data_IF_489560217322
#
_entry.id   IF_489560217322
#
_cell.length_a   1.000
_cell.length_b   1.000
_cell.length_c   1.000
_cell.angle_alpha   90.00
_cell.angle_beta   90.00
_cell.angle_gamma   90.00
#
_symmetry.space_group_name_H-M   'P 1'
#
loop_
_entity.id
_entity.type
_entity.pdbx_description
1 polymer ?
#
# COMPACT_ATOMS: atom_id res chain seq x y z
N UNK A 1 -13.64 11.75 -5.26
CA UNK A 1 -12.83 12.42 -4.46
C UNK A 1 -14.40 12.99 -3.41
N UNK A 2 -13.85 13.51 -2.37
CA UNK A 2 -14.13 14.35 -1.31
C UNK A 2 -15.11 15.52 -1.52
N UNK A 3 -15.66 16.04 -0.44
CA UNK A 3 -16.05 17.54 -1.13
C UNK A 3 -14.51 18.74 -0.68
N UNK A 4 -13.40 18.27 -0.40
CA UNK A 4 -12.51 19.64 0.24
C UNK A 4 -11.64 19.02 -0.89
N UNK A 5 -11.99 18.26 -2.41
CA UNK A 5 -11.01 17.74 -2.77
C UNK A 5 -9.76 17.15 -2.82
N UNK A 6 -10.11 16.41 -1.64
CA UNK A 6 -9.10 15.14 -1.41
C UNK A 6 -9.31 13.98 -2.36
N UNK A 7 -8.44 12.78 -3.14
CA UNK A 7 -8.77 12.01 -3.40
C UNK A 7 -8.76 10.68 -2.55
N UNK A 8 -9.44 9.33 -2.95
CA UNK A 8 -9.27 8.35 -1.79
C UNK A 8 -9.75 7.18 -2.71
N UNK A 9 -8.73 6.15 -3.01
CA UNK A 9 -8.61 5.05 -3.54
C UNK A 9 -8.97 3.77 -2.01
N UNK A 10 -10.06 3.26 -2.85
CA UNK A 10 -10.48 2.53 -1.17
C UNK A 10 -9.74 0.98 -1.92
N UNK A 11 -9.41 -0.26 -1.19
CA UNK A 11 -8.96 -1.47 -1.76
C UNK A 11 -10.20 -2.47 -1.33
N UNK A 12 -10.20 -3.83 -2.00
CA UNK A 12 -11.60 -4.29 -1.80
C UNK A 12 -12.08 -4.53 -0.37
N UNK A 13 -13.36 -4.45 -0.48
CA UNK A 13 -13.55 -4.77 1.13
C UNK A 13 -13.45 -3.79 2.65
N UNK A 14 -12.99 -2.97 1.54
CA UNK A 14 -13.04 -1.24 2.28
C UNK A 14 -14.26 -0.50 2.59
N UNK A 15 -14.46 0.24 3.74
CA UNK A 15 -15.52 1.15 4.20
C UNK A 15 -14.91 2.29 4.28
N UNK A 16 -15.24 3.17 4.07
CA UNK A 16 -15.06 4.76 3.73
C UNK A 16 -16.19 5.43 4.67
N UNK A 17 -16.48 5.80 6.10
CA UNK A 17 -17.53 6.66 6.26
C UNK A 17 -16.45 7.97 6.53
N UNK A 18 -17.61 9.08 5.72
CA UNK A 18 -17.15 10.53 5.77
C UNK A 18 -18.50 11.43 5.47
N UNK A 19 -18.60 12.39 6.51
CA UNK A 19 -19.16 13.73 6.33
C UNK A 19 -19.60 14.20 5.02
N UNK A 20 -21.06 14.52 3.90
CA UNK A 20 -21.22 15.03 2.78
C UNK A 20 -20.18 16.31 3.07
N UNK A 21 -20.10 16.99 3.76
CA UNK A 21 -19.16 18.60 3.95
C UNK A 21 -18.49 18.38 5.53
N UNK A 22 -17.30 18.66 5.73
CA UNK A 22 -16.68 19.02 6.54
C UNK A 22 -16.68 20.04 7.11
N UNK A 23 -17.66 19.75 8.57
CA UNK A 23 -17.84 21.51 9.22
C UNK A 23 -16.78 21.62 9.83
N UNK A 24 -16.71 22.93 11.03
CA UNK A 24 -15.89 22.56 11.92
C UNK A 24 -14.62 22.48 11.78
N UNK A 25 -13.40 22.41 12.48
CA UNK A 25 -11.92 22.82 12.26
C UNK A 25 -11.02 21.40 12.14
N UNK A 26 -12.09 20.48 11.62
CA UNK A 26 -11.28 19.18 11.59
C UNK A 26 -12.19 18.52 10.14
N UNK A 27 -11.55 18.05 9.41
CA UNK A 27 -11.83 16.61 8.10
C UNK A 27 -11.78 15.39 8.54
N UNK A 28 -12.65 14.79 9.22
CA UNK A 28 -12.55 13.35 10.14
C UNK A 28 -13.41 12.70 8.98
N UNK A 29 -12.64 11.56 9.24
CA UNK A 29 -13.19 9.96 8.21
C UNK A 29 -12.67 8.95 8.97
N UNK A 30 -13.65 7.94 8.88
CA UNK A 30 -13.26 6.53 9.43
C UNK A 30 -12.95 5.58 8.03
N UNK A 31 -12.28 4.98 8.63
CA UNK A 31 -11.86 3.61 7.61
C UNK A 31 -11.61 2.20 8.08
N UNK A 32 -12.49 1.14 7.66
CA UNK A 32 -12.29 -0.24 7.55
C UNK A 32 -11.63 -0.85 6.24
N UNK A 33 -10.71 -1.30 6.60
CA UNK A 33 -9.93 -1.56 5.19
C UNK A 33 -8.38 -1.43 4.90
N UNK A 34 -8.59 -0.56 3.53
CA UNK A 34 -7.26 -0.59 3.32
C UNK A 34 -7.71 0.76 2.41
N UNK A 35 -6.92 2.23 2.05
CA UNK A 35 -7.38 3.57 1.38
C UNK A 35 -6.01 3.79 1.28
N UNK A 36 -5.96 4.28 0.04
CA UNK A 36 -4.95 5.27 -0.18
C UNK A 36 -5.39 6.38 -0.35
N UNK A 37 -4.49 7.65 -0.23
CA UNK A 37 -5.15 9.22 0.08
C UNK A 37 -4.51 10.13 -0.10
N UNK A 38 -4.74 10.56 -1.30
CA UNK A 38 -4.01 12.09 -1.72
C UNK A 38 -4.98 13.31 -1.06
N UNK A 39 -4.38 13.69 0.39
CA UNK A 39 -4.98 14.77 0.59
C UNK A 39 -5.09 16.08 -0.17
N UNK A 40 -5.80 17.01 0.16
CA UNK A 40 -5.63 18.19 -0.41
C UNK A 40 -4.91 19.16 0.94
N UNK A 41 -4.31 19.99 0.39
CA UNK A 41 -3.65 20.70 1.47
C UNK A 41 -4.01 21.49 2.24
N UNK A 42 -4.57 21.62 3.40
CA UNK A 42 -5.15 22.81 4.03
C UNK A 42 -4.75 22.70 5.89
N UNK A 43 -3.58 23.80 6.03
CA UNK A 43 -3.14 23.84 7.19
C UNK A 43 -4.10 23.74 8.64
N UNK A 44 -4.77 25.33 8.05
CA UNK A 44 -5.85 25.69 8.86
C UNK A 44 -6.87 24.25 9.61
N UNK A 45 -6.90 23.79 8.87
CA UNK A 45 -8.33 22.64 8.86
C UNK A 45 -7.76 21.02 8.66
N UNK A 46 -6.68 20.01 9.69
CA UNK A 46 -6.68 18.99 9.56
C UNK A 46 -7.69 18.19 8.90
N UNK A 47 -6.82 17.09 8.61
CA UNK A 47 -7.53 15.60 7.75
C UNK A 47 -7.22 14.88 8.59
N UNK A 48 -8.13 13.87 9.24
CA UNK A 48 -8.03 12.89 10.08
C UNK A 48 -8.63 11.50 9.66
N UNK A 49 -8.00 10.91 9.35
CA UNK A 49 -8.39 9.14 9.41
C UNK A 49 -8.36 8.26 10.63
N UNK A 50 -9.87 8.02 11.17
CA UNK A 50 -9.94 7.45 12.14
C UNK A 50 -9.83 5.53 11.83
N UNK A 51 -9.20 5.07 12.25
CA UNK A 51 -9.80 3.10 11.99
C UNK A 51 -9.84 2.86 13.40
N UNK A 52 -9.91 1.53 13.28
CA UNK A 52 -10.07 0.52 14.64
C UNK A 52 -8.84 0.57 15.77
N UNK A 53 -7.94 0.69 15.02
CA UNK A 53 -6.56 1.20 15.39
C UNK A 53 -5.64 2.19 15.82
N UNK A 54 -5.70 2.58 14.50
CA UNK A 54 -4.88 3.81 15.25
C UNK A 54 -5.71 4.94 14.64
N UNK A 55 -5.23 6.45 15.04
CA UNK A 55 -5.47 7.77 13.77
C UNK A 55 -4.47 8.10 13.02
N UNK A 56 -4.62 8.62 12.21
CA UNK A 56 -3.74 9.15 11.15
C UNK A 56 -3.94 10.58 10.75
N UNK A 57 -3.25 11.79 11.28
CA UNK A 57 -3.42 13.13 11.18
C UNK A 57 -2.50 13.85 10.19
N UNK A 58 -2.69 14.60 9.52
CA UNK A 58 -2.32 15.00 7.94
C UNK A 58 -3.06 16.68 7.64
N UNK A 59 -1.32 17.22 6.82
CA UNK A 59 -2.38 18.60 6.42
C UNK A 59 -2.56 18.75 4.80
N UNK A 60 -2.25 17.66 3.99
CA UNK A 60 -1.66 17.76 2.86
C UNK A 60 -0.68 16.52 2.36
N UNK A 61 -1.01 15.22 1.93
CA UNK A 61 -0.43 14.92 2.31
C UNK A 61 -0.83 13.25 1.47
N UNK A 62 0.32 12.19 0.87
CA UNK A 62 0.22 11.41 0.37
C UNK A 62 0.61 9.98 1.21
N UNK A 63 -0.26 9.25 1.01
CA UNK A 63 -0.39 8.16 2.11
C UNK A 63 -1.38 6.89 2.01
N UNK A 64 -0.93 5.82 2.41
CA UNK A 64 -1.65 4.81 2.74
C UNK A 64 -2.54 4.04 4.35
N UNK A 65 -3.33 4.08 4.24
CA UNK A 65 -3.71 3.23 5.37
C UNK A 65 -4.32 1.93 5.85
N UNK A 66 -3.74 0.95 5.88
CA UNK A 66 -4.52 -0.42 5.96
C UNK A 66 -4.59 -0.77 7.69
N UNK A 67 -5.67 -1.19 8.14
CA UNK A 67 -6.51 -1.53 8.99
C UNK A 67 -7.29 -2.81 9.17
N UNK A 68 -6.81 -3.57 9.78
CA UNK A 68 -7.40 -4.67 9.82
C UNK A 68 -8.94 -4.97 10.63
N UNK A 69 -10.43 -5.83 10.27
CA UNK A 69 -11.50 -5.67 10.57
C UNK A 69 -11.35 -5.89 12.80
N UNK A 70 -10.51 -5.81 12.97
CA UNK A 70 -10.84 -7.10 14.70
C UNK A 70 -9.39 -5.83 15.29
N UNK A 71 -8.52 -4.47 14.45
CA UNK A 71 -7.84 -4.00 15.02
C UNK A 71 -6.76 -4.23 15.01
N UNK A 72 -6.02 -5.81 15.15
CA UNK A 72 -5.26 -6.65 15.69
C UNK A 72 -3.73 -6.19 14.93
N UNK A 73 -3.95 -5.55 13.78
CA UNK A 73 -2.92 -4.55 12.64
C UNK A 73 -3.13 -3.68 12.09
N UNK A 74 -2.56 -2.30 12.31
CA UNK A 74 -2.73 -1.47 11.25
C UNK A 74 -1.11 -0.96 10.67
N UNK A 75 -1.19 -0.66 9.75
CA UNK A 75 -0.04 0.26 9.19
C UNK A 75 -0.25 1.64 8.57
N UNK A 76 -0.04 2.38 8.74
CA UNK A 76 0.03 3.57 7.94
C UNK A 76 1.36 4.25 7.31
N UNK A 77 1.58 4.16 5.67
CA UNK A 77 2.77 4.32 4.97
C UNK A 77 2.93 5.67 4.82
N UNK A 78 4.30 6.36 5.00
CA UNK A 78 3.67 7.69 4.05
C UNK A 78 4.96 7.72 2.71
N UNK A 79 3.92 8.35 1.64
CA UNK A 79 4.62 8.54 0.49
C UNK A 79 5.38 10.47 0.49
N UNK A 80 4.42 11.11 0.60
CA UNK A 80 4.59 12.48 0.16
C UNK A 80 4.05 13.25 1.59
N UNK A 81 5.12 14.10 1.96
CA UNK A 81 4.38 15.06 3.31
C UNK A 81 4.68 14.93 4.76
N UNK A 82 4.22 14.83 5.37
CA UNK A 82 4.05 14.62 7.02
C UNK A 82 2.75 13.46 7.04
N UNK A 83 3.35 12.70 8.59
CA UNK A 83 1.82 11.96 8.60
C UNK A 83 2.28 11.95 10.31
N UNK A 84 1.43 12.13 11.22
CA UNK A 84 1.16 11.88 12.96
C UNK A 84 0.46 11.03 12.93
N UNK A 85 0.55 9.35 12.95
CA UNK A 85 0.15 8.41 13.77
C UNK A 85 -0.29 8.50 15.24
N UNK A 86 -1.14 7.93 15.67
CA UNK A 86 -1.21 8.12 17.24
C UNK A 86 -1.69 6.57 17.32
N UNK A 87 -1.46 5.64 18.14
CA UNK A 87 -2.29 4.60 18.75
C UNK A 87 -3.85 5.14 19.36
N UNK A 88 -4.85 4.21 18.96
CA UNK A 88 -6.43 4.70 19.95
C UNK A 88 -6.12 4.26 21.20
N UNK A 89 -4.94 3.80 21.96
CA UNK A 89 -5.74 2.58 23.17
C UNK A 89 -4.09 3.03 24.02
N UNK A 90 -3.46 4.23 23.78
CA UNK A 90 -1.76 5.02 24.43
C UNK A 90 -1.18 3.95 23.91
N UNK A 91 -0.91 4.09 22.57
CA UNK A 91 0.47 3.21 22.41
C UNK A 91 1.77 4.03 21.84
N UNK A 92 1.07 5.37 22.44
CA UNK A 92 2.11 6.30 21.37
C UNK A 92 1.57 7.19 20.28
N UNK A 93 2.68 7.82 20.04
CA UNK A 93 2.32 9.29 18.43
C UNK A 93 3.63 8.95 17.99
N UNK A 94 3.75 8.89 16.88
CA UNK A 94 5.02 8.35 16.14
C UNK A 94 4.68 9.88 14.69
N UNK A 95 5.11 10.58 14.54
CA UNK A 95 5.60 11.22 13.22
C UNK A 95 6.43 10.40 11.71
N UNK A 96 5.78 10.37 10.78
CA UNK A 96 6.70 9.76 10.07
C UNK A 96 7.12 11.01 8.77
N UNK A 97 9.08 10.26 8.07
CA UNK A 97 8.97 10.68 7.03
C UNK A 97 8.92 10.25 5.81
N UNK A 98 8.94 10.82 4.47
CA UNK A 98 8.70 10.04 3.48
C UNK A 98 9.43 8.45 3.44
N UNK A 99 8.48 7.94 2.68
CA UNK A 99 9.64 6.27 2.95
C UNK A 99 9.70 5.19 4.13
N UNK A 100 8.65 5.86 5.31
CA UNK A 100 8.63 5.06 6.38
C UNK A 100 7.41 5.00 6.09
N UNK A 101 6.85 3.98 7.04
CA UNK A 101 5.45 3.48 7.70
C UNK A 101 5.24 2.97 9.93
N UNK A 102 4.62 3.39 9.93
CA UNK A 102 4.33 3.02 11.34
C UNK A 102 3.18 1.98 11.32
N UNK A 103 4.14 0.68 12.27
CA UNK A 103 2.73 -0.60 12.35
C UNK A 103 2.39 -0.46 13.81
N UNK A 104 1.44 -0.84 13.90
CA UNK A 104 0.47 -1.14 15.03
C UNK A 104 0.07 -2.81 15.35
N UNK A 105 0.90 -3.34 15.89
CA UNK A 105 0.63 -4.44 16.76
C UNK A 105 -0.20 -4.70 17.63
N UNK A 106 -1.78 -4.95 17.57
CA UNK A 106 -2.59 -4.98 18.89
C UNK A 106 -2.52 -5.51 19.51
N UNK A 107 -2.24 -6.79 19.09
CA UNK A 107 -1.78 -7.69 19.99
C UNK A 107 -0.57 -7.57 21.40
N UNK A 108 0.32 -6.92 20.76
CA UNK A 108 1.74 -6.54 21.98
C UNK A 108 1.45 -4.98 22.02
N UNK A 109 0.61 -4.31 21.64
CA UNK A 109 0.43 -3.03 21.40
C UNK A 109 1.49 -2.18 21.31
N UNK A 110 2.30 -2.66 20.41
CA UNK A 110 3.30 -1.82 20.24
C UNK A 110 3.52 -1.02 19.13
N UNK A 111 3.25 0.17 18.74
CA UNK A 111 3.54 1.13 17.35
C UNK A 111 5.29 0.98 16.91
N UNK A 112 5.48 1.26 16.29
CA UNK A 112 6.92 0.80 15.72
C UNK A 112 7.04 1.54 14.20
N UNK A 113 8.14 1.95 13.59
CA UNK A 113 9.05 2.50 12.59
C UNK A 113 9.22 1.51 11.69
N UNK A 114 9.01 1.50 10.37
CA UNK A 114 10.08 0.42 9.64
C UNK A 114 10.16 1.34 8.18
N UNK A 115 11.35 0.63 7.62
CA UNK A 115 11.22 1.30 6.02
C UNK A 115 9.65 1.21 5.50
N UNK A 116 9.22 1.69 4.50
CA UNK A 116 8.03 1.58 3.36
C UNK A 116 8.11 0.17 2.80
N UNK A 117 7.40 -0.52 2.78
CA UNK A 117 7.09 -2.07 1.91
C UNK A 117 7.05 -1.15 0.53
N UNK A 118 7.71 -2.11 -0.91
CA UNK A 118 7.64 -1.33 -2.23
C UNK A 118 6.05 -2.34 -2.11
N UNK A 119 5.76 -1.27 -3.67
CA UNK A 119 4.38 -1.46 -4.24
C UNK A 119 3.15 -0.97 -3.27
N UNK A 120 3.18 0.07 -2.43
CA UNK A 120 2.31 0.66 -2.16
C UNK A 120 1.48 1.80 -2.81
N UNK A 121 2.79 2.69 -3.13
CA UNK A 121 2.11 3.86 -4.03
C UNK A 121 1.54 3.27 -5.62
N UNK A 122 1.69 2.34 -6.18
CA UNK A 122 1.17 1.36 -7.44
C UNK A 122 -0.39 0.54 -7.51
N UNK A 123 -0.80 0.36 -6.20
CA UNK A 123 -1.37 -0.63 -6.11
C UNK A 123 -3.19 -0.02 -6.75
N UNK A 124 -3.15 1.28 -6.72
CA UNK A 124 -4.53 2.23 -6.92
C UNK A 124 -4.32 2.36 -8.67
N UNK A 125 -3.09 2.56 -8.86
CA UNK A 125 -2.40 2.93 -10.60
C UNK A 125 -3.07 1.83 -11.22
N UNK A 126 -3.39 2.28 -12.91
CA UNK A 126 -3.45 1.75 -14.00
C UNK A 126 -2.05 0.65 -14.86
N UNK A 127 -0.97 1.00 -13.72
CA UNK A 127 0.30 0.76 -14.64
C UNK A 127 1.14 0.94 -12.94
N UNK A 128 2.03 0.31 -13.18
CA UNK A 128 3.53 0.34 -11.96
C UNK A 128 4.00 0.76 -12.93
N UNK A 129 5.03 1.78 -12.47
CA UNK A 129 5.96 2.30 -13.01
C UNK A 129 7.06 1.99 -12.23
N UNK A 130 7.94 1.10 -12.69
CA UNK A 130 9.23 0.90 -12.48
C UNK A 130 10.72 1.57 -12.99
N UNK A 131 11.62 1.48 -12.41
CA UNK A 131 12.44 2.08 -12.51
C UNK A 131 13.78 0.74 -11.52
N UNK A 132 14.76 0.14 -12.70
CA UNK A 132 15.63 -0.74 -12.51
C UNK A 132 15.01 -1.86 -11.32
N UNK A 133 13.83 -2.25 -11.17
CA UNK A 133 12.88 -2.65 -10.51
C UNK A 133 13.37 -4.22 -10.58
N UNK A 134 14.17 -5.16 -9.65
CA UNK A 134 14.67 -6.18 -9.56
C UNK A 134 13.69 -7.24 -9.27
N UNK A 135 13.73 -8.87 -9.96
CA UNK A 135 12.41 -9.55 -9.57
C UNK A 135 12.26 -9.71 -8.38
N UNK A 136 12.57 -9.77 -7.32
CA UNK A 136 12.53 -10.12 -5.69
C UNK A 136 11.34 -8.87 -5.38
N UNK A 137 11.49 -7.52 -5.76
CA UNK A 137 11.01 -6.12 -5.54
C UNK A 137 9.79 -6.49 -6.53
N UNK A 138 9.85 -6.60 -7.49
CA UNK A 138 8.49 -6.79 -8.77
C UNK A 138 7.65 -7.87 -7.92
N UNK A 139 7.90 -9.25 -7.52
CA UNK A 139 7.23 -10.11 -7.01
C UNK A 139 6.25 -9.51 -5.78
N UNK A 140 7.10 -8.64 -4.94
CA UNK A 140 5.85 -7.95 -3.42
C UNK A 140 5.15 -6.83 -4.56
N UNK A 141 5.85 -6.31 -5.40
CA UNK A 141 4.90 -5.59 -6.25
C UNK A 141 3.31 -6.00 -6.60
N UNK A 142 3.67 -7.20 -6.82
CA UNK A 142 2.63 -7.78 -7.48
C UNK A 142 1.61 -8.94 -6.60
N UNK A 143 2.61 -9.31 -5.44
CA UNK A 143 1.50 -9.82 -4.12
C UNK A 143 0.83 -9.13 -4.22
N UNK A 144 1.44 -7.72 -3.42
CA UNK A 144 0.65 -6.59 -2.89
C UNK A 144 -0.62 -6.14 -3.42
N UNK A 145 -0.08 -6.25 -5.09
CA UNK A 145 -1.59 -5.10 -5.90
C UNK A 145 -2.65 -6.47 -6.62
N UNK A 146 -2.42 -7.69 -6.39
CA UNK A 146 -3.21 -8.81 -6.65
C UNK A 146 -3.55 -10.04 -5.32
N UNK A 147 -3.59 -9.70 -4.11
CA UNK A 147 -3.04 -10.37 -3.29
C UNK A 147 -3.01 -11.83 -3.45
N UNK A 148 -2.03 -12.29 -4.35
CA UNK A 148 -1.29 -13.26 -4.35
C UNK A 148 0.04 -13.49 -3.33
N UNK A 149 0.46 -14.84 -3.30
CA UNK A 149 1.99 -15.27 -3.04
C UNK A 149 2.73 -15.77 -3.81
N UNK A 150 3.73 -15.01 -4.34
CA UNK A 150 4.94 -15.43 -5.15
C UNK A 150 5.81 -16.13 -4.64
N UNK A 151 6.37 -17.18 -5.23
CA UNK A 151 7.52 -18.55 -4.63
C UNK A 151 8.46 -18.47 -6.19
N UNK A 152 9.14 -17.89 -5.68
CA UNK A 152 10.67 -17.78 -6.69
C UNK A 152 11.66 -19.00 -6.23
N UNK A 153 11.44 -19.70 -7.23
CA UNK A 153 12.43 -20.81 -7.12
C UNK A 153 13.84 -20.60 -7.56
N UNK A 154 14.74 -21.43 -6.92
CA UNK A 154 16.02 -20.95 -6.83
C UNK A 154 17.05 -20.54 -8.02
N UNK A 155 16.28 -20.59 -9.26
CA UNK A 155 16.53 -21.01 -10.72
C UNK A 155 16.59 -19.45 -11.71
N UNK A 156 15.75 -18.47 -10.74
CA UNK A 156 16.28 -17.53 -11.25
C UNK A 156 16.63 -16.13 -10.48
N UNK A 157 17.57 -15.64 -11.04
CA UNK A 157 17.81 -14.45 -11.62
C UNK A 157 17.63 -13.59 -10.82
N UNK A 158 17.51 -13.30 -9.77
CA UNK A 158 16.41 -12.22 -9.12
C UNK A 158 17.04 -11.21 -8.77
N UNK A 159 18.31 -11.07 -8.98
CA UNK A 159 18.79 -9.67 -9.25
C UNK A 159 18.80 -8.80 -11.25
N UNK A 160 18.18 -9.05 -11.74
CA UNK A 160 17.73 -8.77 -12.86
C UNK A 160 16.85 -7.76 -12.87
N UNK A 161 16.68 -6.75 -13.54
CA UNK A 161 16.25 -5.59 -13.15
C UNK A 161 14.99 -5.59 -14.26
N UNK A 162 13.90 -4.75 -14.14
CA UNK A 162 13.29 -4.31 -15.33
C UNK A 162 12.80 -2.45 -14.93
N UNK A 163 13.00 -2.30 -16.35
CA UNK A 163 12.72 -0.62 -16.37
C UNK A 163 11.42 0.08 -17.34
N UNK A 164 10.32 0.60 -17.07
CA UNK A 164 9.17 0.59 -17.74
C UNK A 164 8.28 1.11 -17.22
N UNK A 165 6.80 1.39 -17.55
CA UNK A 165 5.76 1.16 -17.22
C UNK A 165 4.97 -0.33 -17.29
N UNK A 166 4.64 -0.73 -16.34
CA UNK A 166 4.10 -2.77 -16.43
C UNK A 166 2.35 -2.11 -16.29
N UNK A 167 1.98 -2.81 -17.16
CA UNK A 167 0.42 -1.96 -17.15
C UNK A 167 -0.02 -3.25 -16.32
N UNK A 168 -0.92 -2.86 -15.74
CA UNK A 168 -1.86 -3.59 -14.98
C UNK A 168 -2.88 -4.21 -15.23
N UNK A 169 -3.24 -5.49 -15.82
CA UNK A 169 -4.40 -6.56 -15.92
C UNK A 169 -5.27 -6.74 -15.16
N UNK A 170 -6.14 -7.65 -15.52
CA UNK A 170 -7.05 -8.19 -14.40
C UNK A 170 -6.84 -8.97 -13.79
N UNK A 171 -5.98 -9.77 -13.80
CA UNK A 171 -4.95 -10.77 -12.84
C UNK A 171 -3.93 -10.59 -13.21
N UNK A 172 -2.95 -11.20 -12.09
CA UNK A 172 -1.65 -11.67 -11.97
C UNK A 172 -1.07 -12.13 -13.09
N UNK A 173 -1.49 -13.09 -13.76
CA UNK A 173 -0.77 -13.98 -14.69
C UNK A 173 -0.77 -13.21 -16.08
N UNK A 174 -2.14 -11.80 -16.42
CA UNK A 174 -2.15 -11.48 -17.61
C UNK A 174 -1.43 -10.36 -17.58
N UNK A 175 -0.98 -9.79 -16.13
CA UNK A 175 0.74 -9.12 -16.14
C UNK A 175 1.59 -9.63 -16.17
N UNK A 176 1.75 -10.52 -15.63
CA UNK A 176 3.11 -11.91 -16.11
C UNK A 176 3.40 -11.63 -17.37
N UNK A 177 2.35 -12.04 -18.15
CA UNK A 177 2.57 -12.15 -19.42
C UNK A 177 3.06 -11.07 -20.34
N UNK A 178 2.99 -9.93 -19.53
CA UNK A 178 3.28 -9.02 -20.52
C UNK A 178 5.07 -8.56 -20.56
N UNK A 179 5.90 -9.23 -19.37
CA UNK A 179 7.02 -9.43 -18.91
C UNK A 179 7.70 -10.38 -18.86
N UNK A 180 7.25 -11.66 -18.76
CA UNK A 180 8.09 -12.84 -18.44
C UNK A 180 8.94 -13.30 -19.46
N UNK A 181 8.95 -12.88 -21.10
CA UNK A 181 10.03 -12.91 -21.41
C UNK A 181 11.21 -12.19 -21.44
N UNK A 182 10.95 -11.14 -21.27
CA UNK A 182 12.06 -10.03 -20.65
C UNK A 182 12.53 -9.78 -19.63
N UNK A 183 11.78 -10.25 -18.57
CA UNK A 183 12.72 -10.69 -17.69
C UNK A 183 13.32 -12.32 -17.19
N UNK A 184 12.75 -13.33 -18.21
CA UNK A 184 12.98 -14.78 -18.23
C UNK A 184 12.65 -15.10 -17.51
N UNK A 185 11.30 -15.05 -17.28
CA UNK A 185 10.70 -16.77 -15.86
C UNK A 185 9.91 -17.23 -17.27
N UNK A 186 9.33 -18.03 -16.25
CA UNK A 186 7.84 -19.22 -16.64
C UNK A 186 7.42 -18.93 -15.37
N UNK A 187 5.85 -18.89 -15.34
CA UNK A 187 5.22 -19.06 -14.30
C UNK A 187 4.15 -20.27 -14.25
N UNK A 188 3.55 -20.97 -12.92
CA UNK A 188 2.32 -21.14 -12.65
C UNK A 188 1.44 -20.81 -11.77
N UNK A 189 0.20 -20.24 -11.96
CA UNK A 189 -1.06 -20.07 -11.05
C UNK A 189 -1.51 -21.06 -9.77
N UNK A 190 -1.51 -21.25 -8.85
CA UNK A 190 -2.34 -22.54 -8.46
C UNK A 190 -2.96 -21.85 -6.99
N UNK A 191 -4.32 -21.28 -7.45
CA UNK A 191 -4.78 -20.67 -6.48
C UNK A 191 -4.76 -19.24 -6.30
N UNK A 192 -4.46 -18.71 -4.83
CA UNK A 192 -4.18 -17.83 -4.50
C UNK A 192 -2.11 -17.60 -4.88
N UNK A 193 -1.25 -18.65 -5.21
CA UNK A 193 -0.42 -19.15 -5.02
C UNK A 193 0.75 -19.15 -6.83
N UNK A 194 1.55 -18.10 -6.63
CA UNK A 194 2.11 -17.90 -7.67
C UNK A 194 3.86 -18.74 -7.80
N UNK A 195 3.92 -19.61 -8.52
CA UNK A 195 5.48 -20.08 -8.75
C UNK A 195 5.78 -20.22 -9.99
N UNK A 196 7.35 -19.25 -9.73
CA UNK A 196 7.92 -18.37 -10.92
C UNK A 196 9.03 -19.39 -10.87
N UNK A 197 9.34 -19.43 -11.79
CA UNK A 197 10.95 -20.31 -12.47
C UNK A 197 12.11 -19.58 -13.76
N UNK A 198 12.82 -20.06 -13.94
CA UNK A 198 13.28 -19.52 -15.24
C UNK A 198 13.27 -20.54 -15.98
N UNK A 199 13.12 -19.22 -17.56
CA UNK A 199 13.00 -19.86 -18.75
C UNK A 199 13.79 -20.60 -19.64
N UNK A 200 15.26 -20.73 -18.99
CA UNK A 200 16.18 -21.00 -19.35
C UNK A 200 15.78 -22.10 -18.72
N UNK A 201 15.68 -23.49 -19.64
CA UNK A 201 16.65 -24.89 -19.29
C UNK A 201 17.92 -24.92 -19.44
N UNK A 202 18.61 -25.54 -18.04
CA UNK A 202 19.56 -26.29 -18.81
C UNK A 202 19.76 -26.76 -19.35
#
# INVERSE_FOLDING_TARGET
TLADGTKVWLNKNTILQYPRNFEGGKRHVYLNGEGFFDVKRNTAKPFIVQSHAMQVRVLGTTFNLKSGENGQRAVATLLKGEVEVKGNHGEGMIVLSPGQQAELDGMTRRLTVKPAEPGIEGWHDTAFDLNQTDIRTLCKILERAYNVKIIIAPDVDIERTYSGPLKKKENVAATLDLIKNSIGIKYKVIGENVFISSSKSK
#
